data_IF_165176059049
#
_entry.id   IF_165176059049
#
_cell.length_a   1.000
_cell.length_b   1.000
_cell.length_c   1.000
_cell.angle_alpha   90.00
_cell.angle_beta   90.00
_cell.angle_gamma   90.00
#
_symmetry.space_group_name_H-M   'P 1'
#
loop_
_entity.id
_entity.type
_entity.pdbx_description
1 polymer ?
#
# COMPACT_ATOMS: atom_id res chain seq x y z
N UNK A 1 13.46 0.18 1.02
CA UNK A 1 12.08 0.49 0.10
C UNK A 1 11.78 1.11 -1.15
N UNK A 2 11.33 0.63 -2.01
CA UNK A 2 11.26 1.96 -3.55
C UNK A 2 9.49 1.68 -4.09
N UNK A 3 9.62 3.16 -4.13
CA UNK A 3 7.93 3.51 -5.00
C UNK A 3 8.47 3.12 -6.52
N UNK A 4 7.33 2.37 -6.92
CA UNK A 4 7.44 1.98 -8.49
C UNK A 4 6.19 2.21 -9.19
N UNK A 5 6.34 2.69 -10.44
CA UNK A 5 4.85 2.53 -11.44
C UNK A 5 5.12 1.04 -12.12
N UNK A 6 3.68 0.78 -11.62
CA UNK A 6 3.38 -0.45 -12.69
C UNK A 6 3.40 -0.63 -14.40
N UNK A 7 3.15 0.11 -14.73
CA UNK A 7 3.23 0.91 -16.41
C UNK A 7 5.00 0.41 -16.33
N UNK A 8 6.01 1.20 -15.23
CA UNK A 8 7.68 1.17 -15.83
C UNK A 8 7.94 -0.44 -15.62
N UNK A 9 7.16 -1.20 -14.66
CA UNK A 9 7.49 -2.54 -14.45
C UNK A 9 7.38 -3.55 -15.51
N UNK A 10 5.89 -3.43 -16.20
CA UNK A 10 5.36 -3.47 -17.30
C UNK A 10 6.23 -3.90 -18.63
N UNK A 11 6.67 -2.22 -18.96
CA UNK A 11 7.66 -2.06 -19.87
C UNK A 11 9.15 -2.67 -19.68
N UNK A 12 9.14 -2.97 -18.71
CA UNK A 12 10.91 -3.08 -18.68
C UNK A 12 12.05 -2.41 -17.96
N UNK A 13 11.18 -0.87 -18.18
CA UNK A 13 12.19 -0.01 -17.59
C UNK A 13 12.37 -0.10 -16.55
N UNK A 14 11.78 -0.81 -15.29
CA UNK A 14 12.00 -1.01 -14.30
C UNK A 14 12.07 -2.47 -13.89
N UNK A 15 13.20 -2.66 -13.19
CA UNK A 15 13.37 -4.37 -12.79
C UNK A 15 13.26 -4.74 -11.19
N UNK A 16 12.15 -5.36 -10.76
CA UNK A 16 12.60 -5.31 -8.87
C UNK A 16 13.32 -6.62 -8.85
N UNK A 17 13.84 -7.39 -9.74
CA UNK A 17 15.17 -8.21 -8.89
C UNK A 17 14.21 -9.33 -8.26
N UNK A 18 15.46 -9.60 -7.23
CA UNK A 18 14.76 -10.63 -5.49
C UNK A 18 14.22 -9.87 -4.64
N UNK A 19 13.69 -8.39 -5.40
CA UNK A 19 12.86 -8.06 -3.90
C UNK A 19 11.13 -8.35 -3.97
N UNK A 20 10.69 -8.50 -2.98
CA UNK A 20 9.04 -8.37 -3.16
C UNK A 20 8.39 -7.13 -3.84
N UNK A 21 7.40 -7.18 -5.01
CA UNK A 21 6.57 -6.57 -5.40
C UNK A 21 5.57 -6.35 -4.80
N UNK A 22 4.91 -5.49 -3.89
CA UNK A 22 3.11 -5.36 -4.00
C UNK A 22 2.57 -4.17 -4.49
N UNK A 23 1.44 -4.44 -5.17
CA UNK A 23 0.59 -3.61 -5.19
C UNK A 23 -0.51 -2.80 -4.94
N UNK A 24 -0.05 -1.63 -4.20
CA UNK A 24 -1.01 -0.74 -3.54
C UNK A 24 -2.08 -0.20 -3.57
N UNK A 25 -2.22 -0.54 -5.17
CA UNK A 25 -3.66 0.70 -5.27
C UNK A 25 -5.07 -0.41 -5.18
N UNK A 26 -6.21 0.58 -4.92
CA UNK A 26 -7.38 -0.31 -4.27
C UNK A 26 -7.70 -1.05 -5.66
N UNK A 27 -7.48 -0.31 -6.77
CA UNK A 27 -7.68 -0.79 -7.68
C UNK A 27 -6.98 -1.65 -8.95
N UNK A 28 -7.17 -2.71 -9.78
CA UNK A 28 -6.32 -3.31 -10.48
C UNK A 28 -6.05 -2.20 -11.86
N UNK A 29 -4.78 -1.62 -12.64
CA UNK A 29 -5.21 -0.20 -13.22
C UNK A 29 -4.94 -0.68 -14.32
N UNK A 30 -6.01 -0.13 -15.06
CA UNK A 30 -6.32 -0.20 -16.41
C UNK A 30 -5.46 -0.15 -17.47
N UNK A 31 -5.73 -1.29 -18.33
CA UNK A 31 -4.69 -1.76 -19.37
C UNK A 31 -3.58 -2.77 -18.79
N UNK A 32 -3.42 -2.65 -18.32
CA UNK A 32 -2.38 -4.37 -17.79
C UNK A 32 -2.84 -5.35 -17.02
N UNK A 33 -2.58 -6.11 -18.03
CA UNK A 33 -2.68 -7.87 -17.52
C UNK A 33 -2.15 -8.41 -16.37
N UNK A 34 -3.04 -9.15 -15.43
CA UNK A 34 -2.37 -9.77 -14.35
C UNK A 34 -1.01 -10.43 -14.56
N UNK A 35 -0.87 -11.21 -15.72
CA UNK A 35 0.20 -11.65 -15.79
C UNK A 35 1.86 -11.20 -16.69
N UNK A 36 1.19 -9.64 -17.49
CA UNK A 36 2.16 -8.72 -17.64
C UNK A 36 3.25 -8.14 -16.68
N UNK A 37 2.96 -8.38 -15.20
CA UNK A 37 3.81 -7.97 -14.14
C UNK A 37 4.13 -8.46 -13.38
N UNK A 38 5.44 -9.06 -12.86
CA UNK A 38 5.40 -10.08 -12.17
C UNK A 38 5.48 -9.03 -10.50
N UNK A 39 4.21 -9.64 -9.71
CA UNK A 39 3.89 -8.60 -8.56
C UNK A 39 4.15 -10.41 -7.64
N UNK A 40 4.39 -9.88 -6.04
CA UNK A 40 3.94 -11.46 -5.65
C UNK A 40 2.66 -11.19 -4.50
N UNK A 41 2.63 -10.00 -4.14
CA UNK A 41 0.68 -9.45 -3.77
C UNK A 41 0.30 -8.29 -4.44
N UNK A 42 -0.88 -8.37 -3.76
CA UNK A 42 -1.80 -6.85 -3.85
C UNK A 42 -2.67 -6.79 -3.31
N UNK A 43 -2.10 -5.57 -2.19
CA UNK A 43 -2.62 -5.10 -0.78
C UNK A 43 -3.48 -4.06 -1.51
N UNK A 44 -4.53 -4.15 -1.85
CA UNK A 44 -5.81 -3.20 -2.15
C UNK A 44 -6.16 -2.74 -0.76
N UNK A 45 -6.12 -3.21 0.07
CA UNK A 45 -6.85 -2.28 1.70
C UNK A 45 -5.71 -1.24 2.23
N UNK A 46 -4.53 -1.31 1.87
CA UNK A 46 -3.73 -0.44 2.55
C UNK A 46 -3.96 1.15 1.72
N UNK A 47 -4.49 0.74 0.78
CA UNK A 47 -5.05 1.61 0.08
C UNK A 47 -5.42 3.13 0.58
N UNK A 48 -5.29 4.06 0.26
CA UNK A 48 -6.57 5.24 0.96
C UNK A 48 -8.14 5.13 0.98
N UNK A 49 -8.77 5.43 1.94
CA UNK A 49 -10.25 5.00 1.64
C UNK A 49 -10.88 5.75 0.38
N UNK A 50 -11.80 4.87 -0.05
CA UNK A 50 -13.06 5.82 -1.12
C UNK A 50 -13.01 7.16 -1.40
N UNK A 51 -13.86 7.76 0.27
CA UNK A 51 -13.84 8.93 -0.07
C UNK A 51 -12.85 9.92 0.28
N UNK A 52 -11.69 9.38 0.59
CA UNK A 52 -10.36 10.31 0.63
C UNK A 52 -9.81 10.30 -0.62
N UNK A 53 -9.86 9.51 -1.35
CA UNK A 53 -9.40 9.23 -2.83
C UNK A 53 -10.33 10.07 -3.25
N UNK A 54 -11.84 10.34 -3.17
CA UNK A 54 -12.53 10.82 -4.27
C UNK A 54 -12.60 12.14 -3.63
N UNK A 55 -12.09 12.64 -2.24
CA UNK A 55 -12.03 14.28 -1.63
C UNK A 55 -10.60 14.64 -2.63
N UNK A 56 -9.36 13.88 -2.30
CA UNK A 56 -8.31 13.97 -2.76
C UNK A 56 -8.22 14.86 -4.34
N UNK A 57 -9.31 13.72 -4.98
CA UNK A 57 -9.55 13.91 -7.12
C UNK A 57 -8.20 14.32 -7.59
N UNK A 58 -7.09 13.78 -6.86
CA UNK A 58 -5.38 13.89 -7.89
C UNK A 58 -5.01 15.32 -7.95
N UNK A 59 -5.81 16.49 -7.41
CA UNK A 59 -5.77 17.57 -6.87
C UNK A 59 -4.35 18.39 -6.50
N UNK A 60 -2.96 18.13 -7.01
CA UNK A 60 -1.80 18.39 -6.44
C UNK A 60 -1.45 19.66 -5.30
N UNK A 61 -2.33 20.38 -5.18
CA UNK A 61 -2.91 21.65 -4.25
C UNK A 61 -3.36 21.05 -3.07
N UNK A 62 -3.95 19.67 -3.39
CA UNK A 62 -4.66 19.38 -1.72
C UNK A 62 -3.38 18.00 -0.93
N UNK A 63 -2.11 17.51 -2.25
CA UNK A 63 -1.69 16.50 -1.68
C UNK A 63 -0.99 16.68 -0.08
N UNK A 64 -0.86 17.99 0.21
CA UNK A 64 -0.11 17.54 1.72
C UNK A 64 -1.65 17.07 2.63
N UNK A 65 -2.73 17.96 2.91
CA UNK A 65 -3.72 17.53 3.57
C UNK A 65 -4.10 16.15 3.23
N UNK A 66 -3.77 15.64 1.77
CA UNK A 66 -4.46 14.32 1.44
C UNK A 66 -3.66 13.43 2.39
N UNK A 67 -1.84 13.45 2.27
CA UNK A 67 -1.25 12.63 2.99
C UNK A 67 -1.48 12.85 4.52
N UNK A 68 -1.36 13.83 5.47
CA UNK A 68 -1.97 13.95 6.52
C UNK A 68 -3.23 12.84 7.37
N UNK A 69 -4.09 12.86 6.13
CA UNK A 69 -5.29 12.77 6.25
C UNK A 69 -5.20 10.73 6.07
N UNK A 70 -4.87 10.20 4.90
CA UNK A 70 -4.19 8.89 4.65
C UNK A 70 -3.04 8.32 5.76
N UNK A 71 -2.40 9.05 6.94
CA UNK A 71 -1.27 8.80 7.42
C UNK A 71 -2.33 8.70 8.81
N UNK A 72 -3.22 9.54 8.99
CA UNK A 72 -3.81 9.14 10.21
C UNK A 72 -5.03 7.92 9.88
N UNK A 73 -5.41 7.83 8.50
CA UNK A 73 -6.34 6.10 8.39
C UNK A 73 -5.32 5.34 8.76
N UNK A 74 -4.15 4.98 7.77
CA UNK A 74 -2.82 4.27 8.80
C UNK A 74 -2.66 4.08 10.18
N UNK A 75 -2.76 4.88 11.00
CA UNK A 75 -2.26 4.81 12.38
C UNK A 75 -3.61 4.90 12.78
N UNK A 76 -4.92 5.02 12.86
CA UNK A 76 -6.03 3.93 13.19
C UNK A 76 -5.97 2.44 13.23
N UNK A 77 -5.13 2.05 11.70
CA UNK A 77 -5.48 1.04 11.44
C UNK A 77 -4.75 -0.04 12.33
N UNK A 78 -3.64 0.55 12.55
CA UNK A 78 -2.49 -0.10 13.20
C UNK A 78 -2.38 0.02 14.64
N UNK A 79 -3.17 0.93 15.41
CA UNK A 79 -3.52 1.02 16.32
C UNK A 79 -4.83 -0.08 16.83
N UNK A 80 -5.47 0.11 15.97
CA UNK A 80 -6.70 -1.56 15.93
C UNK A 80 -5.59 -3.10 15.98
N UNK A 81 -5.15 -3.23 15.14
CA UNK A 81 -3.91 -3.98 15.10
C UNK A 81 -3.35 -4.88 16.20
N UNK A 82 -3.19 -3.78 16.84
CA UNK A 82 -2.06 -3.69 18.36
C UNK A 82 -2.99 -3.64 19.49
N UNK A 83 -3.79 -3.61 19.39
CA UNK A 83 -5.15 -3.87 20.59
C UNK A 83 -4.97 -5.27 20.92
N UNK A 84 -4.67 -5.59 21.86
CA UNK A 84 -4.73 -7.18 22.30
C UNK A 84 -6.42 -7.56 22.52
N UNK A 85 -6.73 -8.47 21.96
CA UNK A 85 -8.32 -9.22 21.80
C UNK A 85 -8.80 -9.62 23.26
N UNK A 86 -9.57 -8.33 23.76
CA UNK A 86 -10.31 -8.04 25.06
C UNK A 86 -11.62 -9.07 25.03
N UNK A 87 -12.26 -9.45 24.22
CA UNK A 87 -13.47 -10.07 23.52
C UNK A 87 -13.37 -10.76 22.17
N UNK A 88 -12.44 -11.99 22.21
CA UNK A 88 -12.83 -12.72 20.85
C UNK A 88 -14.47 -13.63 21.08
N UNK A 89 -15.23 -13.06 21.28
CA UNK A 89 -16.88 -13.22 21.15
C UNK A 89 -17.38 -13.43 19.75
N UNK A 90 -16.68 -14.98 18.96
CA UNK A 90 -17.75 -15.26 18.05
C UNK A 90 -17.71 -14.46 16.81
N UNK A 91 -16.17 -14.21 16.20
CA UNK A 91 -16.09 -13.93 14.52
C UNK A 91 -16.63 -15.57 13.81
N UNK A 92 -17.64 -15.51 13.20
CA UNK A 92 -18.17 -16.00 12.43
C UNK A 92 -16.90 -16.08 11.10
N UNK A 93 -16.51 -17.01 11.07
CA UNK A 93 -15.62 -17.80 10.41
C UNK A 93 -15.73 -17.22 8.24
N UNK A 94 -16.66 -16.56 8.36
CA UNK A 94 -17.58 -16.32 7.20
C UNK A 94 -17.26 -15.18 6.12
N UNK A 95 -16.73 -13.91 6.98
CA UNK A 95 -16.40 -12.85 5.69
C UNK A 95 -14.97 -12.80 5.65
N UNK A 96 -14.71 -13.18 4.35
CA UNK A 96 -13.84 -13.12 3.22
C UNK A 96 -12.54 -11.81 3.46
N UNK A 97 -11.30 -11.99 4.33
CA UNK A 97 -9.83 -11.72 4.12
C UNK A 97 -10.25 -10.36 4.93
N UNK A 98 -9.62 -10.15 6.04
CA UNK A 98 -9.57 -9.07 6.82
C UNK A 98 -8.97 -8.01 6.15
N UNK A 99 -9.45 -6.57 5.72
CA UNK A 99 -8.48 -5.55 5.93
C UNK A 99 -7.65 -5.48 6.72
N UNK A 100 -7.44 -5.67 7.98
CA UNK A 100 -6.28 -5.21 8.57
C UNK A 100 -4.94 -6.50 8.58
N UNK A 101 -5.25 -7.81 8.20
CA UNK A 101 -4.20 -8.34 7.65
C UNK A 101 -3.25 -8.12 7.05
N UNK A 102 -3.99 -7.27 6.16
CA UNK A 102 -3.06 -7.19 4.40
C UNK A 102 -1.73 -5.38 5.40
N UNK A 103 -2.36 -4.86 6.31
CA UNK A 103 -1.59 -3.89 6.41
C UNK A 103 -0.34 -4.63 7.47
N UNK A 104 -0.82 -5.15 8.52
CA UNK A 104 0.27 -5.84 9.19
C UNK A 104 1.17 -7.24 8.36
N UNK A 105 0.66 -7.41 7.34
CA UNK A 105 2.00 -8.38 6.35
C UNK A 105 2.71 -7.45 5.84
N UNK A 106 2.28 -5.98 5.38
CA UNK A 106 3.00 -4.81 4.94
C UNK A 106 3.81 -4.40 5.66
N UNK A 107 3.54 -3.91 7.05
CA UNK A 107 4.14 -3.44 7.92
C UNK A 107 5.90 -4.83 8.26
N UNK A 108 5.28 -5.95 8.28
CA UNK A 108 6.43 -7.14 8.39
C UNK A 108 6.97 -7.22 7.87
N UNK A 109 7.01 -7.27 6.21
CA UNK A 109 7.50 -7.16 4.65
C UNK A 109 8.51 -5.65 4.38
N UNK A 110 7.94 -4.89 5.53
CA UNK A 110 8.89 -3.51 5.25
C UNK A 110 10.01 -3.78 6.40
N UNK A 111 9.99 -4.19 7.49
CA UNK A 111 10.68 -4.56 8.70
C UNK A 111 11.83 -5.77 8.11
N UNK A 112 11.47 -6.49 7.70
CA UNK A 112 12.45 -7.34 6.46
C UNK A 112 13.06 -7.23 5.65
N UNK A 113 12.57 -5.91 4.72
CA UNK A 113 13.15 -5.56 3.86
C UNK A 113 14.60 -5.17 3.42
N UNK A 114 15.69 -5.33 3.16
CA UNK A 114 17.14 -5.28 2.84
C UNK A 114 17.60 -4.53 1.60
N UNK A 115 18.83 -3.93 1.43
CA UNK A 115 19.07 -3.55 0.28
C UNK A 115 19.68 -4.34 -0.46
N UNK A 116 19.98 -5.96 -0.56
CA UNK A 116 19.88 -6.98 -1.47
C UNK A 116 18.38 -7.88 -1.70
N UNK A 117 17.49 -7.18 -0.69
CA UNK A 117 16.01 -7.77 -1.17
C UNK A 117 14.86 -6.63 -0.95
N UNK A 118 14.71 -5.72 -1.56
CA UNK A 118 14.21 -4.33 -1.32
C UNK A 118 12.57 -5.14 -1.41
N UNK A 119 11.64 -4.02 -0.50
CA UNK A 119 10.20 -3.67 -0.62
C UNK A 119 10.08 -2.82 -1.84
N UNK A 120 9.07 -3.31 -3.14
CA UNK A 120 8.73 -2.27 -3.98
C UNK A 120 6.90 -2.45 -3.80
N UNK A 121 7.03 -0.71 -3.70
CA UNK A 121 5.15 -0.65 -3.62
C UNK A 121 5.07 -0.04 -4.91
N UNK A 122 4.07 -0.80 -5.83
CA UNK A 122 4.15 -0.50 -7.28
C UNK A 122 2.16 0.20 -7.33
N UNK A 123 2.45 1.10 -8.15
CA UNK A 123 1.51 1.84 -7.59
C UNK A 123 0.81 2.38 -9.30
N UNK A 124 -0.39 2.66 -9.83
CA UNK A 124 -0.96 2.94 -11.35
C UNK A 124 -1.36 4.72 -10.92
N UNK A 125 -1.39 5.19 -10.18
CA UNK A 125 -1.29 6.94 -10.87
C UNK A 125 -0.46 7.78 -11.80
N UNK A 126 -0.84 8.47 -12.42
CA UNK A 126 -0.12 9.09 -13.24
C UNK A 126 0.54 10.05 -12.76
N UNK A 127 0.53 11.23 -12.09
CA UNK A 127 1.33 11.61 -11.26
C UNK A 127 2.20 11.00 -10.70
N UNK A 128 3.77 11.29 -10.76
CA UNK A 128 4.65 10.44 -9.99
C UNK A 128 5.23 11.22 -8.71
N UNK A 129 4.72 12.39 -8.37
CA UNK A 129 5.03 13.46 -7.20
C UNK A 129 3.89 13.21 -6.50
N UNK A 130 2.55 13.37 -6.38
CA UNK A 130 1.25 13.49 -5.80
C UNK A 130 0.60 11.88 -6.01
N UNK A 131 1.08 10.96 -4.88
CA UNK A 131 0.36 9.83 -5.19
C UNK A 131 0.30 9.38 -3.58
N UNK A 132 -0.31 8.32 -3.41
CA UNK A 132 -0.55 7.90 -2.23
C UNK A 132 0.16 6.53 -2.01
N UNK A 133 1.48 5.94 -2.69
CA UNK A 133 2.24 4.86 -2.36
C UNK A 133 3.64 5.79 -2.04
N UNK A 134 3.72 6.78 -2.09
CA UNK A 134 4.46 7.87 -1.77
C UNK A 134 4.67 8.32 -0.36
N UNK A 135 3.02 8.63 0.34
CA UNK A 135 2.74 8.73 1.47
C UNK A 135 2.96 7.50 2.15
N UNK A 136 2.20 6.48 1.44
CA UNK A 136 2.54 4.75 2.30
C UNK A 136 3.98 4.83 2.81
N UNK A 137 4.93 4.95 1.37
CA UNK A 137 5.97 4.45 1.98
C UNK A 137 6.79 5.50 2.84
N UNK A 138 6.64 6.90 3.02
CA UNK A 138 6.70 7.46 3.97
C UNK A 138 6.33 7.00 5.37
N UNK A 139 5.62 6.94 5.53
CA UNK A 139 4.86 6.19 6.80
C UNK A 139 5.49 5.17 7.26
N UNK A 140 5.49 3.91 6.40
CA UNK A 140 5.89 2.71 6.98
C UNK A 140 7.51 2.96 6.92
N UNK A 141 8.11 4.38 6.50
CA UNK A 141 9.52 4.21 7.26
C UNK A 141 9.54 4.78 8.81
N UNK A 142 8.59 5.90 8.86
CA UNK A 142 8.46 6.01 10.26
C UNK A 142 7.79 5.11 11.05
N UNK A 143 7.27 3.90 10.67
CA UNK A 143 6.97 3.11 11.56
C UNK A 143 8.12 1.81 12.11
N UNK A 144 8.72 1.83 10.69
CA UNK A 144 10.35 1.02 11.58
C UNK A 144 11.39 1.16 11.74
N UNK A 145 11.45 2.56 11.96
CA UNK A 145 12.79 3.28 12.57
C UNK A 145 12.96 3.43 14.21
#
# INVERSE_FOLDING_TARGET
MRVVKIHDLRSGDVTAGDGRTILVDRLWPRGVAKDSVDLDDWFKEVAPSPDLRKWFGHDPDRFDEFADRYRHELDERTAAINRPDSDAGDRSSDDDDSDDDELAELLAAAADATVAKPLYLAYAAKDRDHNHALVLAAWLRDEID
#
